data_IF_240145529456
#
_entry.id   IF_240145529456
#
_cell.length_a   1.000
_cell.length_b   1.000
_cell.length_c   1.000
_cell.angle_alpha   90.00
_cell.angle_beta   90.00
_cell.angle_gamma   90.00
#
_symmetry.space_group_name_H-M   'P 1'
#
loop_
_entity.id
_entity.type
_entity.pdbx_description
1 polymer ?
#
# COMPACT_ATOMS: atom_id res chain seq x y z
N UNK A 1 -10.68 -23.17 0.16
CA UNK A 1 -10.26 -21.86 0.52
C UNK A 1 -9.76 -21.22 -0.45
N UNK A 2 -9.47 -19.68 -0.35
CA UNK A 2 -9.98 -18.71 -0.98
C UNK A 2 -8.47 -17.91 -0.52
N UNK A 3 -7.50 -16.93 -1.79
CA UNK A 3 -6.66 -16.29 -1.68
C UNK A 3 -7.07 -14.66 -1.53
N UNK A 4 -5.76 -14.11 -1.23
CA UNK A 4 -5.97 -12.64 -1.74
C UNK A 4 -5.38 -12.23 -2.75
N UNK A 5 -5.41 -11.73 -3.95
CA UNK A 5 -4.90 -10.45 -4.56
C UNK A 5 -4.36 -9.63 -4.01
N UNK A 6 -3.02 -9.37 -4.06
CA UNK A 6 -2.91 -8.12 -3.97
C UNK A 6 -2.07 -7.20 -5.32
N UNK A 7 -2.72 -6.14 -5.63
CA UNK A 7 -2.14 -5.37 -7.13
C UNK A 7 -1.56 -3.96 -6.31
N UNK A 8 -0.28 -3.90 -6.85
CA UNK A 8 -0.03 -2.67 -5.78
C UNK A 8 1.69 -2.69 -6.05
N UNK A 9 2.40 -1.55 -4.98
CA UNK A 9 3.60 -1.38 -5.68
C UNK A 9 4.36 -2.09 -4.81
N UNK A 10 6.00 -2.35 -5.19
CA UNK A 10 7.03 -3.08 -5.12
C UNK A 10 8.40 -1.99 -4.98
N UNK A 11 8.39 -1.21 -3.68
CA UNK A 11 9.65 -0.55 -3.52
C UNK A 11 10.90 -0.91 -2.72
N UNK A 12 12.08 -0.65 -2.90
CA UNK A 12 12.68 -0.54 -2.08
C UNK A 12 12.99 0.94 -1.32
N UNK A 13 13.60 0.97 -0.17
CA UNK A 13 13.65 1.94 0.75
C UNK A 13 14.47 1.62 1.33
N UNK A 14 15.56 3.39 0.88
CA UNK A 14 16.94 3.45 1.46
C UNK A 14 16.79 4.74 2.37
N UNK A 15 16.65 4.02 3.51
CA UNK A 15 16.80 5.29 4.45
C UNK A 15 18.20 5.46 4.93
N UNK A 16 18.62 7.11 4.88
CA UNK A 16 19.64 7.96 5.25
C UNK A 16 19.22 8.37 6.61
N UNK A 17 20.26 8.18 7.59
CA UNK A 17 20.63 8.68 8.63
C UNK A 17 21.35 9.66 8.65
N UNK A 18 21.33 11.03 9.21
CA UNK A 18 21.82 12.15 8.91
C UNK A 18 21.28 13.29 10.58
N UNK A 19 22.11 14.28 10.76
CA UNK A 19 22.23 14.88 11.63
C UNK A 19 21.06 15.88 11.79
N UNK A 20 21.15 16.45 10.62
CA UNK A 20 20.34 17.29 9.37
C UNK A 20 20.08 17.27 8.39
N UNK A 21 19.17 17.63 7.47
CA UNK A 21 18.72 17.74 6.35
C UNK A 21 19.64 18.89 5.69
N UNK A 22 20.29 18.87 4.39
CA UNK A 22 21.16 19.45 3.65
C UNK A 22 20.07 20.60 3.20
N UNK A 23 21.09 21.78 3.15
CA UNK A 23 20.22 22.63 2.55
C UNK A 23 20.25 23.19 0.76
N UNK A 24 19.99 23.33 0.19
CA UNK A 24 20.00 24.26 -1.54
C UNK A 24 21.72 23.90 -1.50
N UNK A 25 22.69 23.37 -2.32
CA UNK A 25 23.97 23.74 -2.73
C UNK A 25 24.89 22.99 -1.96
N UNK A 26 24.52 22.25 -0.42
CA UNK A 26 25.21 21.88 0.72
C UNK A 26 25.25 20.37 0.35
N UNK A 27 26.21 19.98 1.33
CA UNK A 27 26.76 18.29 1.31
C UNK A 27 26.60 18.34 2.82
N UNK A 28 26.39 17.44 2.41
CA UNK A 28 26.03 16.54 4.55
C UNK A 28 26.30 15.48 4.93
N UNK A 29 27.57 15.01 5.92
CA UNK A 29 27.63 13.06 5.76
C UNK A 29 26.49 13.06 6.63
N UNK A 30 26.00 11.34 5.96
CA UNK A 30 25.08 10.73 6.62
C UNK A 30 25.99 9.67 7.53
N UNK A 31 25.50 9.29 8.43
CA UNK A 31 25.73 8.64 9.50
C UNK A 31 25.91 6.90 8.89
N UNK A 32 24.40 6.44 8.88
CA UNK A 32 24.20 5.20 7.62
C UNK A 32 23.15 5.02 6.78
N UNK A 33 23.23 4.21 5.95
CA UNK A 33 22.66 4.31 4.99
C UNK A 33 21.57 2.25 5.26
N UNK A 34 20.17 2.26 5.65
CA UNK A 34 19.56 0.79 5.21
C UNK A 34 18.94 0.97 4.30
N UNK A 35 19.15 -0.28 3.51
CA UNK A 35 18.29 -0.70 2.44
C UNK A 35 17.24 -2.23 2.98
N UNK A 36 16.60 -2.00 2.75
CA UNK A 36 14.93 -2.64 3.02
C UNK A 36 14.11 -2.30 1.74
N UNK A 37 13.10 -4.04 1.66
CA UNK A 37 12.27 -3.94 0.74
C UNK A 37 10.99 -2.95 1.55
N UNK A 38 10.37 -2.89 0.61
CA UNK A 38 9.09 -1.78 1.34
C UNK A 38 8.20 -1.18 -0.12
N UNK A 39 7.25 -0.47 0.20
CA UNK A 39 6.18 -0.27 -0.87
C UNK A 39 5.07 -1.02 -0.21
N UNK A 40 4.22 -0.21 -0.42
CA UNK A 40 2.53 -0.08 -0.12
C UNK A 40 1.83 -1.62 -0.20
N UNK A 41 1.76 -1.96 -1.25
CA UNK A 41 1.87 -3.09 -2.08
C UNK A 41 1.90 -4.96 -1.68
N UNK A 42 3.50 -4.46 -1.36
CA UNK A 42 4.57 -5.59 -1.24
C UNK A 42 4.28 -5.58 0.67
N UNK A 43 4.09 -4.52 1.25
CA UNK A 43 3.96 -4.59 2.63
C UNK A 43 2.52 -5.37 2.66
N UNK A 44 1.60 -4.85 1.87
CA UNK A 44 0.24 -5.47 2.69
C UNK A 44 0.09 -6.82 2.33
N UNK A 45 1.00 -7.51 0.72
CA UNK A 45 0.88 -8.46 0.96
C UNK A 45 1.99 -9.54 1.39
N UNK A 46 2.89 -8.74 2.29
CA UNK A 46 3.77 -9.67 3.41
C UNK A 46 3.05 -10.10 4.61
N UNK A 47 2.10 -8.61 5.75
CA UNK A 47 1.40 -8.54 6.34
C UNK A 47 0.15 -9.69 6.01
N UNK A 48 -0.22 -10.01 5.21
CA UNK A 48 -1.35 -10.74 4.99
C UNK A 48 -0.91 -12.50 4.87
N UNK A 49 0.02 -12.86 3.93
CA UNK A 49 0.28 -13.76 4.42
C UNK A 49 1.21 -14.16 5.56
N UNK A 50 1.71 -13.69 6.50
CA UNK A 50 2.59 -13.56 7.81
C UNK A 50 0.99 -14.08 8.64
N UNK A 51 -0.41 -13.25 8.08
CA UNK A 51 -1.66 -14.19 9.02
C UNK A 51 -2.07 -14.69 8.66
N UNK A 52 -1.44 -15.52 7.93
CA UNK A 52 -1.82 -16.96 7.13
C UNK A 52 -2.47 -17.24 5.99
N UNK A 53 -2.98 -15.97 5.45
CA UNK A 53 -3.61 -16.48 4.04
C UNK A 53 -2.19 -16.26 3.18
N UNK A 54 -3.11 -17.29 1.74
CA UNK A 54 -2.73 -17.40 0.68
C UNK A 54 -2.47 -16.08 -0.45
N UNK A 55 -1.46 -15.73 -0.71
CA UNK A 55 -1.56 -14.74 -1.44
C UNK A 55 -0.72 -14.24 -2.29
N UNK A 56 -1.11 -13.70 -3.63
CA UNK A 56 -0.49 -13.49 -4.79
C UNK A 56 -0.24 -11.86 -4.90
N UNK A 57 0.75 -11.53 -4.95
CA UNK A 57 1.57 -10.28 -5.85
C UNK A 57 1.29 -10.20 -7.07
N UNK A 58 0.48 -9.04 -7.88
CA UNK A 58 0.58 -8.68 -8.41
C UNK A 58 1.13 -7.90 -8.73
N UNK A 59 2.31 -7.37 -9.80
CA UNK A 59 3.19 -5.51 -9.97
C UNK A 59 4.13 -6.01 -10.72
N UNK A 60 4.87 -5.28 -10.68
CA UNK A 60 6.38 -4.60 -11.56
C UNK A 60 7.66 -4.66 -10.65
N UNK A 61 8.65 -5.09 -10.78
CA UNK A 61 9.95 -4.88 -10.31
C UNK A 61 11.15 -4.89 -11.94
N UNK A 62 12.11 -3.79 -11.94
CA UNK A 62 13.14 -4.14 -12.60
C UNK A 62 13.81 -5.37 -12.59
N UNK A 63 14.57 -5.31 -13.46
CA UNK A 63 15.74 -6.84 -13.82
C UNK A 63 17.20 -6.29 -13.34
N UNK A 64 16.94 -5.80 -12.06
CA UNK A 64 17.79 -5.28 -10.88
C UNK A 64 18.09 -5.93 -10.00
N UNK A 65 19.15 -5.66 -8.99
CA UNK A 65 19.61 -6.12 -7.29
C UNK A 65 18.39 -5.94 -6.25
N UNK A 66 17.80 -4.25 -6.64
CA UNK A 66 16.42 -4.46 -5.99
C UNK A 66 15.30 -5.11 -6.41
N UNK A 67 14.92 -5.28 -7.89
CA UNK A 67 13.85 -6.55 -8.29
C UNK A 67 13.98 -7.62 -7.18
N UNK A 68 15.27 -8.17 -7.47
CA UNK A 68 15.64 -9.74 -7.07
C UNK A 68 15.68 -10.25 -5.61
N UNK A 69 15.67 -8.83 -4.85
CA UNK A 69 15.96 -8.58 -3.09
C UNK A 69 14.62 -8.48 -3.30
N UNK A 70 13.89 -7.77 -3.92
CA UNK A 70 12.16 -7.74 -3.60
C UNK A 70 11.05 -8.98 -3.60
N UNK A 71 11.90 -9.86 -4.90
CA UNK A 71 10.97 -11.10 -5.14
C UNK A 71 11.46 -12.09 -3.99
N UNK A 72 12.96 -12.38 -4.18
CA UNK A 72 13.17 -13.39 -2.75
C UNK A 72 12.36 -13.13 -1.29
N UNK A 73 12.55 -11.36 -1.24
CA UNK A 73 11.45 -11.20 0.46
C UNK A 73 10.44 -11.81 0.26
N UNK A 74 9.41 -11.25 -0.64
CA UNK A 74 8.23 -11.72 -1.34
C UNK A 74 8.20 -13.29 -0.68
N UNK A 75 9.03 -14.03 -1.42
CA UNK A 75 8.93 -15.49 -1.21
C UNK A 75 9.11 -15.85 -0.15
N UNK A 76 10.29 -16.16 0.79
CA UNK A 76 10.69 -15.55 2.41
C UNK A 76 9.49 -15.55 2.79
N UNK A 77 8.50 -14.65 3.02
CA UNK A 77 7.58 -14.34 3.21
C UNK A 77 6.19 -15.30 2.91
N UNK A 78 6.18 -15.91 1.86
CA UNK A 78 5.33 -16.73 1.83
C UNK A 78 4.47 -16.64 0.87
N UNK A 79 4.77 -15.43 0.12
CA UNK A 79 3.62 -15.10 -0.90
C UNK A 79 3.82 -15.15 -2.68
N UNK A 80 3.28 -15.59 -3.11
CA UNK A 80 2.94 -16.15 -4.58
C UNK A 80 3.64 -14.96 -5.87
N UNK A 81 4.71 -15.01 -6.42
CA UNK A 81 5.27 -13.84 -7.07
C UNK A 81 5.05 -14.38 -8.56
N UNK A 82 4.08 -15.21 -8.95
CA UNK A 82 4.08 -15.34 -10.49
C UNK A 82 3.83 -14.45 -11.26
N UNK A 83 2.89 -13.60 -10.68
CA UNK A 83 3.04 -12.48 -11.62
C UNK A 83 3.03 -11.25 -11.16
N UNK A 84 4.35 -11.57 -10.84
CA UNK A 84 5.27 -9.82 -10.42
C UNK A 84 6.00 -9.95 -11.96
N UNK A 85 5.93 -9.05 -13.00
CA UNK A 85 6.71 -8.84 -14.17
C UNK A 85 8.03 -8.14 -13.59
N UNK A 86 9.06 -8.83 -14.11
CA UNK A 86 10.63 -8.56 -14.30
C UNK A 86 10.87 -7.46 -15.64
N UNK A 87 11.33 -6.04 -15.51
CA UNK A 87 11.09 -6.04 -16.90
C UNK A 87 12.82 -5.15 -16.82
N UNK A 88 13.50 -5.35 -17.73
CA UNK A 88 14.23 -5.23 -18.35
C UNK A 88 15.01 -3.50 -18.27
N UNK A 89 14.31 -3.21 -18.67
CA UNK A 89 14.21 -1.44 -19.20
C UNK A 89 14.10 -0.38 -18.25
N UNK A 90 13.36 -1.28 -17.22
CA UNK A 90 12.73 -0.02 -15.92
C UNK A 90 13.48 -0.36 -14.58
N UNK A 91 13.94 0.56 -13.68
CA UNK A 91 14.46 0.14 -12.74
C UNK A 91 13.23 0.01 -11.27
N UNK A 92 13.80 -0.71 -10.33
CA UNK A 92 12.80 -1.19 -9.27
C UNK A 92 12.29 0.13 -8.94
N UNK A 93 11.00 0.25 -8.22
CA UNK A 93 10.72 1.56 -7.18
C UNK A 93 11.32 1.69 -6.53
N UNK A 94 11.99 2.72 -5.32
CA UNK A 94 12.26 3.39 -4.28
C UNK A 94 12.18 4.33 -3.92
N UNK A 95 11.91 4.45 -2.34
CA UNK A 95 11.94 5.56 -1.76
C UNK A 95 12.97 5.89 -1.29
N UNK A 96 13.31 7.52 -1.37
CA UNK A 96 14.80 7.77 -0.68
C UNK A 96 14.19 8.30 0.86
N UNK A 97 14.63 7.86 1.90
CA UNK A 97 14.17 8.15 2.84
C UNK A 97 15.58 8.92 3.94
N UNK A 98 15.50 10.35 4.10
CA UNK A 98 16.45 11.05 5.29
C UNK A 98 15.64 11.40 6.04
N UNK A 99 16.43 10.39 6.74
CA UNK A 99 15.96 10.59 8.84
C UNK A 99 17.01 11.39 9.39
N UNK A 100 16.52 12.25 9.92
CA UNK A 100 17.05 14.17 10.78
C UNK A 100 16.23 14.75 11.19
N UNK A 101 16.96 15.37 12.58
CA UNK A 101 16.11 15.99 13.24
C UNK A 101 15.24 15.38 13.88
N UNK A 102 15.12 14.03 13.96
CA UNK A 102 13.75 13.44 14.85
C UNK A 102 12.61 13.27 13.81
N UNK A 103 12.54 13.74 12.27
CA UNK A 103 11.61 13.45 11.80
C UNK A 103 12.02 13.13 9.96
N UNK A 104 11.27 12.88 9.38
CA UNK A 104 11.78 12.06 7.78
C UNK A 104 10.97 12.73 6.46
N UNK A 105 11.81 12.45 5.44
CA UNK A 105 11.82 13.20 4.36
C UNK A 105 11.98 12.24 3.42
N UNK A 106 10.74 11.93 2.46
CA UNK A 106 10.57 11.14 1.30
C UNK A 106 10.63 11.40 0.38
N UNK A 107 11.62 11.03 -0.84
CA UNK A 107 11.22 11.00 -2.29
C UNK A 107 10.91 9.38 -2.81
N UNK A 108 9.98 9.72 -3.31
CA UNK A 108 9.65 8.02 -4.47
C UNK A 108 9.85 8.27 -5.56
N UNK A 109 10.85 7.08 -6.14
CA UNK A 109 10.80 6.84 -7.25
C UNK A 109 10.02 5.97 -8.10
N UNK A 110 9.15 6.07 -8.30
CA UNK A 110 7.94 4.60 -8.94
C UNK A 110 8.50 3.99 -9.53
N UNK A 111 9.20 4.10 -10.83
CA UNK A 111 10.37 3.08 -11.65
C UNK A 111 9.25 1.82 -12.17
N UNK A 112 9.59 0.56 -12.00
CA UNK A 112 8.62 -0.54 -12.69
C UNK A 112 7.09 -0.37 -11.94
N UNK A 113 7.20 0.17 -10.76
CA UNK A 113 5.41 0.28 -10.59
C UNK A 113 4.81 1.06 -11.40
N UNK A 114 5.32 2.22 -12.42
CA UNK A 114 4.32 3.23 -12.93
C UNK A 114 3.88 2.20 -14.54
N UNK A 115 4.63 0.94 -14.67
CA UNK A 115 4.54 0.09 -15.60
C UNK A 115 3.30 -1.18 -15.54
N UNK A 116 2.56 -1.15 -14.06
CA UNK A 116 1.64 -1.61 -13.66
C UNK A 116 0.45 -1.41 -14.26
N UNK A 117 0.25 -1.65 -15.47
CA UNK A 117 -0.91 -1.55 -16.42
C UNK A 117 -2.09 -2.47 -16.55
N UNK A 118 -3.22 -1.87 -17.60
CA UNK A 118 -4.04 -2.89 -17.63
C UNK A 118 -3.47 -4.64 -18.59
N UNK A 119 -2.56 -4.19 -19.38
CA UNK A 119 -1.59 -5.84 -19.99
C UNK A 119 -1.31 -6.76 -18.73
N UNK A 120 -0.90 -5.74 -17.69
CA UNK A 120 -0.32 -6.94 -16.25
C UNK A 120 -1.42 -7.30 -16.01
N UNK A 121 -2.35 -6.20 -15.09
CA UNK A 121 -3.96 -7.44 -15.06
C UNK A 121 -4.17 -7.92 -14.94
N UNK A 122 -4.76 -8.16 -16.73
CA UNK A 122 -5.59 -8.92 -17.49
C UNK A 122 -4.49 -10.32 -17.94
N UNK A 123 -3.20 -10.47 -17.71
CA UNK A 123 -2.19 -11.61 -17.34
C UNK A 123 -2.75 -11.98 -16.25
N UNK A 124 -3.08 -11.65 -15.21
CA UNK A 124 -3.23 -12.11 -13.57
C UNK A 124 -4.78 -12.38 -13.79
N UNK A 125 -5.82 -11.81 -14.89
CA UNK A 125 -7.43 -11.70 -14.35
C UNK A 125 -7.83 -13.01 -13.85
N UNK A 126 -7.30 -14.08 -14.50
CA UNK A 126 -7.67 -15.25 -13.75
C UNK A 126 -7.43 -15.97 -12.83
N UNK A 127 -6.42 -15.22 -11.90
CA UNK A 127 -6.13 -15.67 -10.51
C UNK A 127 -7.01 -14.69 -9.75
N UNK A 128 -7.07 -13.02 -10.26
CA UNK A 128 -7.72 -12.11 -9.66
C UNK A 128 -9.19 -12.35 -9.31
N UNK A 129 -10.00 -13.23 -10.34
CA UNK A 129 -11.26 -13.58 -10.20
C UNK A 129 -11.56 -14.83 -9.63
N UNK A 130 -10.65 -15.03 -9.11
CA UNK A 130 -10.91 -16.67 -7.95
C UNK A 130 -10.37 -15.53 -6.58
N UNK A 131 -10.43 -15.09 -6.44
CA UNK A 131 -9.76 -14.07 -4.78
C UNK A 131 -10.92 -13.91 -4.43
N UNK A 132 -10.62 -14.23 -2.62
CA UNK A 132 -11.38 -13.54 -1.88
C UNK A 132 -12.08 -12.50 -1.40
N UNK A 133 -10.46 -11.70 -2.03
CA UNK A 133 -10.37 -9.95 -1.28
C UNK A 133 -8.92 -9.60 -2.39
N UNK A 134 -9.23 -8.88 -3.03
CA UNK A 134 -8.13 -7.65 -4.23
C UNK A 134 -7.86 -6.69 -2.96
N UNK A 135 -6.57 -6.23 -3.00
CA UNK A 135 -6.15 -5.04 -2.07
C UNK A 135 -5.04 -4.01 -3.28
N UNK A 136 -5.78 -2.93 -2.68
CA UNK A 136 -5.14 -1.86 -3.61
C UNK A 136 -4.70 -0.94 -3.24
N UNK A 137 -3.90 -0.55 -3.59
CA UNK A 137 -3.10 1.42 -3.16
C UNK A 137 -2.68 2.13 -4.02
N UNK A 138 -2.41 3.69 -3.50
CA UNK A 138 -2.13 4.64 -4.61
C UNK A 138 -0.64 4.73 -4.99
N UNK A 139 0.19 3.62 -5.16
CA UNK A 139 1.48 3.59 -5.75
C UNK A 139 1.93 2.93 -6.97
N UNK A 140 0.44 3.25 -7.78
CA UNK A 140 0.50 2.25 -9.54
C UNK A 140 -0.36 3.42 -10.03
N UNK A 141 -0.50 3.47 -11.16
CA UNK A 141 -1.27 4.26 -12.09
C UNK A 141 -2.70 4.38 -11.83
N UNK A 142 -3.11 5.40 -11.35
CA UNK A 142 -4.72 5.22 -11.00
C UNK A 142 -5.42 5.43 -11.79
N UNK A 143 -5.11 5.42 -13.37
CA UNK A 143 -5.93 4.14 -14.45
C UNK A 143 -6.23 2.90 -14.30
N UNK A 144 -5.22 2.45 -13.84
CA UNK A 144 -4.94 0.91 -13.67
C UNK A 144 -6.00 0.79 -12.27
N UNK A 145 -5.93 1.39 -11.57
CA UNK A 145 -6.86 1.38 -10.29
C UNK A 145 -7.99 1.00 -9.92
N UNK A 146 -8.58 2.17 -11.20
CA UNK A 146 -10.12 2.08 -11.61
C UNK A 146 -10.50 1.52 -12.30
N UNK A 147 -9.38 0.65 -13.30
CA UNK A 147 -9.56 -0.63 -14.44
C UNK A 147 -9.93 -1.58 -13.55
N UNK A 148 -9.11 -1.42 -12.11
CA UNK A 148 -9.29 -3.08 -11.27
C UNK A 148 -10.59 -2.94 -10.37
N UNK A 149 -10.80 -1.69 -10.21
CA UNK A 149 -12.32 -1.43 -9.51
C UNK A 149 -12.93 -2.07 -9.92
N UNK A 150 -13.50 -1.57 -11.31
CA UNK A 150 -14.42 -1.62 -12.48
C UNK A 150 -14.58 -2.93 -12.97
N UNK A 151 -13.63 -3.67 -13.30
CA UNK A 151 -13.68 -5.62 -13.48
C UNK A 151 -14.22 -6.08 -12.14
N UNK A 152 -13.33 -5.38 -11.09
CA UNK A 152 -13.62 -6.41 -9.65
C UNK A 152 -15.30 -6.24 -9.53
N UNK A 153 -15.51 -5.13 -9.70
CA UNK A 153 -17.25 -4.78 -9.48
C UNK A 153 -18.03 -5.49 -10.08
N UNK A 154 -17.51 -5.42 -11.42
CA UNK A 154 -18.45 -6.76 -12.70
C UNK A 154 -18.63 -8.13 -12.45
N UNK A 155 -17.41 -8.54 -11.91
CA UNK A 155 -17.11 -9.44 -11.55
C UNK A 155 -17.40 -10.08 -10.16
N UNK A 156 -18.20 -9.00 -9.50
CA UNK A 156 -18.84 -9.34 -7.79
C UNK A 156 -17.80 -9.85 -6.60
N UNK A 157 -16.29 -9.28 -7.25
CA UNK A 157 -15.20 -9.55 -6.08
C UNK A 157 -15.10 -8.85 -5.52
N UNK A 158 -14.77 -8.74 -3.96
CA UNK A 158 -14.52 -7.94 -2.94
C UNK A 158 -13.36 -7.07 -3.30
N UNK A 159 -13.05 -5.80 -3.16
CA UNK A 159 -12.05 -4.98 -3.22
C UNK A 159 -11.70 -4.23 -1.55
N UNK A 160 -10.58 -4.15 -0.92
CA UNK A 160 -9.61 -3.49 -0.27
C UNK A 160 -9.45 -2.39 -0.89
N UNK A 161 -9.63 -0.58 -0.77
CA UNK A 161 -9.05 -0.01 -1.17
C UNK A 161 -8.09 0.69 -0.06
N UNK A 162 -6.64 1.11 -0.06
CA UNK A 162 -6.27 1.81 0.98
C UNK A 162 -5.96 3.00 0.11
N UNK A 163 -6.50 4.42 0.41
CA UNK A 163 -6.16 5.32 -0.67
C UNK A 163 -4.47 6.33 -0.41
N UNK A 164 -3.59 5.53 -0.06
CA UNK A 164 -2.33 5.92 0.25
C UNK A 164 -1.43 6.00 -0.68
N UNK A 165 -0.55 6.70 -0.87
CA UNK A 165 -1.20 8.02 -0.45
C UNK A 165 -1.85 8.63 -0.93
N UNK A 166 -2.46 9.42 -0.25
CA UNK A 166 -3.97 10.13 -0.63
C UNK A 166 -4.22 11.12 -1.92
N UNK A 167 -4.36 10.74 -2.93
CA UNK A 167 -4.91 11.10 -4.09
C UNK A 167 -6.78 11.60 -4.29
N UNK A 168 -7.21 12.54 -4.89
CA UNK A 168 -9.21 12.72 -5.28
C UNK A 168 -8.97 11.55 -5.95
N UNK A 169 -9.82 10.94 -5.50
CA UNK A 169 -10.57 9.83 -6.21
C UNK A 169 -12.21 10.38 -6.57
N UNK A 170 -12.47 9.28 -7.71
CA UNK A 170 -14.33 9.68 -7.99
C UNK A 170 -14.68 8.89 -6.84
N UNK A 171 -16.48 9.65 -6.74
CA UNK A 171 -17.11 8.93 -5.68
C UNK A 171 -17.66 7.85 -6.10
N UNK A 172 -17.63 6.77 -7.20
CA UNK A 172 -18.18 5.62 -7.92
C UNK A 172 -17.22 4.75 -7.16
N UNK A 173 -15.93 5.55 -7.12
CA UNK A 173 -15.07 4.32 -6.24
C UNK A 173 -15.52 3.88 -5.13
N UNK A 174 -15.33 4.53 -4.54
CA UNK A 174 -15.93 4.68 -2.87
C UNK A 174 -16.92 3.80 -2.74
N UNK A 175 -18.48 4.14 -3.77
CA UNK A 175 -19.44 3.02 -4.05
C UNK A 175 -19.15 1.87 -4.31
N UNK A 176 -17.97 1.33 -5.29
CA UNK A 176 -17.67 0.24 -5.92
C UNK A 176 -16.79 -0.69 -5.11
N UNK A 177 -16.17 -0.12 -4.01
CA UNK A 177 -14.76 -0.58 -3.30
C UNK A 177 -16.03 -1.39 -2.13
N UNK A 178 -15.24 -2.78 -1.81
CA UNK A 178 -16.14 -3.22 -0.21
C UNK A 178 -15.45 -2.86 0.90
N UNK A 179 -14.41 -2.72 1.27
CA UNK A 179 -13.56 -1.82 1.56
C UNK A 179 -12.39 -0.65 1.73
N UNK A 180 -12.64 0.65 2.20
CA UNK A 180 -11.87 1.27 2.55
C UNK A 180 -10.92 2.02 3.42
N UNK A 181 -9.64 1.73 3.54
CA UNK A 181 -8.73 1.86 5.06
C UNK A 181 -7.92 3.05 4.76
N UNK A 182 -8.68 4.27 5.04
CA UNK A 182 -8.09 5.72 5.37
C UNK A 182 -7.29 5.23 6.81
N UNK A 183 -5.78 6.30 7.01
CA UNK A 183 -5.96 6.74 7.99
C UNK A 183 -6.89 8.23 8.13
N UNK A 184 -6.28 8.36 9.51
CA UNK A 184 -7.30 9.87 9.67
C UNK A 184 -6.71 11.20 9.09
N UNK A 185 -5.98 11.50 8.85
CA UNK A 185 -5.51 12.34 7.62
C UNK A 185 -6.08 12.34 5.95
N UNK A 186 -6.21 10.92 5.88
CA UNK A 186 -6.47 10.89 4.47
C UNK A 186 -8.12 10.73 4.12
N UNK A 187 -8.85 10.62 5.55
CA UNK A 187 -10.34 10.49 5.53
C UNK A 187 -10.76 11.78 5.54
N UNK A 188 -10.15 12.78 6.54
CA UNK A 188 -10.43 14.21 6.30
C UNK A 188 -10.25 15.18 5.02
N UNK A 189 -9.50 14.50 4.49
CA UNK A 189 -9.08 15.16 3.21
C UNK A 189 -10.04 14.28 2.27
N UNK A 190 -10.37 12.91 2.19
CA UNK A 190 -11.64 12.63 1.41
C UNK A 190 -12.73 12.83 1.16
N UNK A 191 -13.45 13.03 2.84
CA UNK A 191 -14.91 13.18 2.95
C UNK A 191 -14.65 14.51 3.65
N UNK A 192 -14.16 15.81 3.13
CA UNK A 192 -14.36 17.01 3.61
C UNK A 192 -15.52 17.55 4.50
N UNK A 193 -15.68 17.94 5.44
CA UNK A 193 -16.73 19.12 6.12
C UNK A 193 -17.19 18.28 7.06
N UNK A 194 -16.70 16.71 6.74
CA UNK A 194 -17.49 16.03 7.95
C UNK A 194 -16.50 15.39 8.80
N UNK A 195 -16.93 15.03 10.59
CA UNK A 195 -16.31 14.89 11.52
C UNK A 195 -15.90 12.95 11.11
N UNK A 196 -14.77 12.59 12.04
CA UNK A 196 -14.44 11.34 12.37
C UNK A 196 -15.89 10.30 12.30
N UNK A 197 -16.68 10.60 13.24
CA UNK A 197 -17.72 9.76 13.40
C UNK A 197 -18.73 9.73 12.86
N UNK A 198 -18.98 11.51 12.37
CA UNK A 198 -20.30 11.28 10.72
C UNK A 198 -19.56 10.71 9.68
N UNK A 199 -18.25 10.37 9.25
CA UNK A 199 -17.47 9.88 7.87
C UNK A 199 -17.54 8.00 8.35
N UNK A 200 -17.21 7.41 9.96
CA UNK A 200 -17.81 6.15 10.03
C UNK A 200 -19.15 5.67 10.23
N UNK A 201 -20.59 6.49 10.70
CA UNK A 201 -21.74 6.30 10.52
C UNK A 201 -22.01 6.30 9.35
N UNK A 202 -21.72 7.39 8.60
CA UNK A 202 -22.62 7.31 7.03
C UNK A 202 -21.72 6.21 6.17
N UNK A 203 -20.75 5.81 6.55
CA UNK A 203 -20.07 4.35 5.61
C UNK A 203 -19.69 3.32 6.19
N UNK A 204 -20.81 2.83 7.18
CA UNK A 204 -20.58 1.71 8.38
C UNK A 204 -20.57 0.46 7.52
N UNK A 205 -19.85 -0.51 7.85
CA UNK A 205 -19.41 -1.80 6.94
C UNK A 205 -18.61 -1.42 6.08
N UNK A 206 -18.72 -0.33 5.65
CA UNK A 206 -17.59 0.16 4.46
C UNK A 206 -15.79 0.55 5.09
N UNK A 207 -15.82 1.73 5.38
CA UNK A 207 -14.80 2.42 6.20
C UNK A 207 -14.06 2.19 7.32
N UNK A 208 -12.63 1.09 6.90
CA UNK A 208 -12.00 1.17 8.71
C UNK A 208 -10.91 1.84 8.69
N UNK A 209 -10.81 2.80 9.69
CA UNK A 209 -9.54 4.32 9.80
C UNK A 209 -8.89 3.72 10.83
N UNK A 210 -7.88 3.55 10.00
CA UNK A 210 -6.54 3.56 11.12
C UNK A 210 -5.85 4.98 12.12
N UNK A 211 -5.84 4.52 13.44
CA UNK A 211 -5.95 5.80 14.37
C UNK A 211 -4.19 5.78 15.09
N UNK A 212 -3.26 5.12 14.54
CA UNK A 212 -2.08 5.14 14.61
C UNK A 212 -1.66 3.69 15.83
N UNK A 213 -1.09 4.11 16.71
CA UNK A 213 -1.05 3.57 18.00
C UNK A 213 -2.13 2.59 18.36
N UNK A 214 -3.54 4.04 18.65
CA UNK A 214 -4.65 3.33 19.29
C UNK A 214 -5.40 2.10 18.58
N UNK A 215 -4.96 1.91 17.16
CA UNK A 215 -5.28 0.71 16.52
C UNK A 215 -6.32 0.87 15.57
N UNK A 216 -7.79 0.76 15.29
CA UNK A 216 -8.29 1.05 14.05
C UNK A 216 -10.19 1.48 14.73
N UNK A 217 -10.62 2.57 13.64
CA UNK A 217 -11.99 2.46 14.14
C UNK A 217 -13.28 2.10 12.68
N UNK A 218 -14.26 1.64 13.40
CA UNK A 218 -15.07 1.60 11.96
C UNK A 218 -16.61 1.64 12.60
N UNK A 219 -17.11 2.09 11.69
CA UNK A 219 -19.08 1.64 11.73
C UNK A 219 -19.62 0.40 11.52
N UNK A 220 -20.80 0.45 12.89
CA UNK A 220 -21.53 -0.75 12.60
C UNK A 220 -23.06 -0.24 12.75
N UNK A 221 -23.70 0.29 11.99
CA UNK A 221 -24.18 0.67 12.21
C UNK A 221 -24.52 2.35 12.55
N UNK A 222 -24.96 2.99 13.61
CA UNK A 222 -25.08 3.48 13.85
C UNK A 222 -24.08 3.89 15.13
N UNK A 223 -23.57 2.50 15.38
CA UNK A 223 -22.80 2.57 16.60
C UNK A 223 -20.76 2.64 16.09
N UNK A 224 -19.60 3.59 16.35
CA UNK A 224 -18.52 3.25 16.16
C UNK A 224 -17.63 2.38 17.16
N UNK A 225 -17.28 1.55 16.63
CA UNK A 225 -16.47 0.49 17.06
C UNK A 225 -15.06 0.74 16.81
N UNK A 226 -14.40 0.67 18.22
CA UNK A 226 -12.93 0.52 18.47
C UNK A 226 -12.16 -0.66 18.25
N UNK A 227 -11.20 -1.11 17.80
CA UNK A 227 -10.45 -2.25 18.21
C UNK A 227 -8.93 -1.48 18.30
N UNK A 228 -8.63 -1.57 19.85
CA UNK A 228 -7.28 -1.01 20.44
C UNK A 228 -5.89 -1.63 19.49
N UNK A 229 -5.00 -0.78 18.97
CA UNK A 229 -3.61 -1.29 18.65
C UNK A 229 -3.05 -2.71 19.94
N UNK A 230 -1.95 -3.01 18.93
CA UNK A 230 -1.47 -3.64 19.88
C UNK A 230 0.21 -3.01 20.51
N UNK A 231 0.34 -3.31 21.87
CA UNK A 231 1.44 -2.27 22.59
C UNK A 231 2.67 -3.09 21.93
N UNK A 232 3.80 -2.56 21.23
CA UNK A 232 4.55 -2.33 21.06
C UNK A 232 5.72 -1.98 20.87
N UNK A 233 7.21 -2.19 20.91
CA UNK A 233 8.44 -1.21 21.44
C UNK A 233 8.40 -0.93 19.72
N UNK A 234 8.09 0.21 19.53
CA UNK A 234 8.45 0.29 17.86
C UNK A 234 10.00 0.82 17.96
N UNK A 235 10.30 0.22 17.01
CA UNK A 235 11.82 0.77 17.05
C UNK A 235 12.14 1.57 15.56
N UNK A 236 11.15 1.39 14.62
CA UNK A 236 10.91 1.86 13.19
C UNK A 236 9.40 1.74 12.99
N UNK A 237 8.85 2.47 12.68
CA UNK A 237 7.43 2.77 11.81
C UNK A 237 7.06 3.03 10.47
N UNK A 238 8.25 2.77 9.75
CA UNK A 238 8.06 2.45 8.57
C UNK A 238 7.33 0.96 8.01
N UNK A 239 6.40 1.76 7.05
CA UNK A 239 5.58 0.48 7.00
C UNK A 239 4.43 -0.04 7.94
N UNK A 240 4.37 0.71 8.92
CA UNK A 240 3.64 0.20 10.20
C UNK A 240 1.83 0.29 9.98
N UNK A 241 1.61 1.11 8.71
CA UNK A 241 0.34 1.76 8.01
C UNK A 241 -0.10 2.87 8.38
#
# INVERSE_FOLDING_TARGET
MGHISVIGSCNMDLMIEADRRPQAGETVMGKRLIVSPGGKGANQAVAAARLGEKVYMIGCVGNDAYGSMMLDTLKENGVNTDYVSVLDNEATGTAHIILAEGDNSIIVLKGANDKVDKNVVDSAFDIIKTSSLVMLQHEIPMDTIGYIIDRCYEEGIPVMLNPAPYMDIPEEWIEKVTYLTPNEHEAALMFEGMDRDEILKAHAGKVIMTVGKEGVVYGDGDDVVHVSGFTVSAVDTTGAG
#
